data_IF_368597989231
#
_entry.id   IF_368597989231
#
_cell.length_a   1.000
_cell.length_b   1.000
_cell.length_c   1.000
_cell.angle_alpha   90.00
_cell.angle_beta   90.00
_cell.angle_gamma   90.00
#
_symmetry.space_group_name_H-M   'P 1'
#
loop_
_entity.id
_entity.type
_entity.pdbx_description
1 polymer ?
#
# COMPACT_ATOMS: atom_id res chain seq x y z
N UNK A 1 -32.56 -3.91 3.28
CA UNK A 1 -30.87 -3.01 3.64
C UNK A 1 -30.70 -3.28 1.93
N UNK A 2 -30.67 -1.91 0.69
CA UNK A 2 -30.45 -2.22 -0.52
C UNK A 2 -28.79 -1.95 -0.49
N UNK A 3 -28.40 -3.21 -1.33
CA UNK A 3 -26.77 -3.12 -1.39
C UNK A 3 -26.36 -1.84 -2.25
N UNK A 4 -25.69 -0.78 -2.22
CA UNK A 4 -25.37 0.05 -2.73
C UNK A 4 -24.12 -0.27 -3.48
N UNK A 5 -24.24 -0.44 -5.34
CA UNK A 5 -23.86 -0.49 -6.48
C UNK A 5 -22.77 0.58 -6.55
N UNK A 6 -21.74 -0.07 -6.59
CA UNK A 6 -20.14 1.12 -6.63
C UNK A 6 -19.68 1.39 -5.41
N UNK A 7 -20.23 0.77 -4.37
CA UNK A 7 -19.15 0.90 -3.17
C UNK A 7 -17.70 -0.09 -3.01
N UNK A 8 -16.60 -0.23 -2.86
CA UNK A 8 -15.65 -0.93 -2.92
C UNK A 8 -15.02 -0.06 -1.41
N UNK A 9 -14.27 -1.67 -0.91
CA UNK A 9 -13.24 -1.09 0.84
C UNK A 9 -12.38 -0.23 0.16
N UNK A 10 -12.09 0.61 0.47
CA UNK A 10 -10.71 1.69 0.23
C UNK A 10 -9.83 0.33 0.16
N UNK A 11 -9.50 0.15 1.15
CA UNK A 11 -8.79 -1.14 1.08
C UNK A 11 -7.97 -2.38 -0.10
N UNK A 12 -9.56 -2.64 -0.42
CA UNK A 12 -9.71 -3.13 -1.73
C UNK A 12 -9.51 -2.98 -3.26
N UNK A 13 -9.34 -1.27 -2.59
CA UNK A 13 -9.19 -0.10 -4.31
C UNK A 13 -7.76 0.20 -4.42
N UNK A 14 -7.58 0.31 -2.98
CA UNK A 14 -5.79 0.72 -2.62
C UNK A 14 -4.83 -0.01 -3.30
N UNK A 15 -5.01 -1.64 -2.91
CA UNK A 15 -4.14 -2.31 -3.45
C UNK A 15 -4.18 -2.66 -5.73
N UNK A 16 -5.01 -2.13 -6.26
CA UNK A 16 -4.76 -2.33 -7.85
C UNK A 16 -4.64 -0.99 -7.95
N UNK A 17 -4.61 0.01 -7.22
CA UNK A 17 -4.04 1.59 -7.55
C UNK A 17 -2.39 1.44 -7.26
N UNK A 18 -2.11 1.24 -6.25
CA UNK A 18 -0.42 0.97 -6.20
C UNK A 18 0.40 -0.14 -6.68
N UNK A 19 -0.29 -1.10 -7.01
CA UNK A 19 0.02 -1.83 -8.55
C UNK A 19 -0.15 -1.59 -9.85
N UNK A 20 -0.48 -0.39 -10.16
CA UNK A 20 -0.74 0.41 -11.54
C UNK A 20 0.50 1.48 -11.44
N UNK A 21 0.98 2.14 -10.00
CA UNK A 21 2.02 3.01 -10.14
C UNK A 21 2.86 2.87 -9.67
N UNK A 22 4.05 2.32 -10.12
CA UNK A 22 5.08 2.00 -9.20
C UNK A 22 6.33 2.88 -8.59
N UNK A 23 6.09 4.14 -9.57
CA UNK A 23 6.34 5.28 -8.32
C UNK A 23 5.80 5.84 -7.38
N UNK A 24 4.89 6.22 -7.44
CA UNK A 24 3.75 6.69 -6.86
C UNK A 24 3.97 4.89 -5.49
N UNK A 25 3.91 4.13 -5.75
CA UNK A 25 4.34 2.98 -4.45
C UNK A 25 5.25 2.85 -3.65
N UNK A 26 6.80 3.11 -4.61
CA UNK A 26 7.99 3.71 -4.45
C UNK A 26 8.11 4.52 -2.98
N UNK A 27 7.43 6.26 -3.49
CA UNK A 27 7.29 7.12 -2.41
C UNK A 27 6.16 6.41 -1.51
N UNK A 28 5.09 6.13 -1.57
CA UNK A 28 4.97 5.95 -0.68
C UNK A 28 5.22 4.66 0.50
N UNK A 29 6.51 3.63 -0.11
CA UNK A 29 6.92 3.14 0.60
C UNK A 29 7.70 3.97 1.51
N UNK A 30 8.42 4.90 1.45
CA UNK A 30 9.29 5.17 1.16
C UNK A 30 8.97 5.77 2.80
N UNK A 31 7.50 6.40 2.75
CA UNK A 31 6.97 7.66 4.05
C UNK A 31 6.57 6.47 4.99
N UNK A 32 5.64 5.22 4.91
CA UNK A 32 5.56 4.34 5.62
C UNK A 32 6.67 3.93 6.38
N UNK A 33 8.21 3.99 5.47
CA UNK A 33 9.15 3.36 6.61
C UNK A 33 9.50 4.35 7.12
N UNK A 34 9.49 5.66 6.78
CA UNK A 34 9.67 6.80 7.64
C UNK A 34 8.83 7.07 9.09
N UNK A 35 7.11 6.56 9.10
CA UNK A 35 6.14 6.79 9.82
C UNK A 35 7.24 5.59 11.05
N UNK A 36 7.99 4.47 10.82
CA UNK A 36 8.15 3.79 12.10
C UNK A 36 8.72 4.53 13.04
N UNK A 37 10.13 5.49 12.35
CA UNK A 37 10.70 6.19 13.41
C UNK A 37 10.04 6.92 14.45
N UNK A 38 8.85 7.28 14.17
CA UNK A 38 7.62 8.29 14.91
C UNK A 38 6.93 7.31 16.06
N UNK A 39 7.01 6.91 17.28
CA UNK A 39 6.44 6.05 18.10
C UNK A 39 4.53 6.09 17.90
N UNK A 40 3.85 6.86 17.54
CA UNK A 40 2.80 7.33 17.32
C UNK A 40 2.33 6.83 15.65
N UNK A 41 3.16 7.05 15.05
CA UNK A 41 2.84 6.85 13.40
C UNK A 41 3.39 5.69 13.14
N UNK A 42 3.84 4.81 13.96
CA UNK A 42 4.62 3.70 14.12
C UNK A 42 3.57 2.75 13.67
N UNK A 43 1.62 2.07 14.17
CA UNK A 43 1.57 1.36 13.94
C UNK A 43 0.71 1.26 12.44
N UNK A 44 0.29 2.82 12.17
CA UNK A 44 0.04 2.99 10.97
C UNK A 44 0.57 2.96 9.33
N UNK A 45 2.27 2.86 9.96
CA UNK A 45 3.91 2.79 9.20
C UNK A 45 3.49 1.45 8.65
N UNK A 46 3.27 0.51 9.55
CA UNK A 46 3.35 -1.01 9.87
C UNK A 46 1.85 -1.46 8.68
N UNK A 47 0.62 -0.81 9.17
CA UNK A 47 0.01 -1.11 7.99
C UNK A 47 0.50 -0.62 6.59
N UNK A 48 0.35 0.30 6.46
CA UNK A 48 0.70 0.92 5.12
C UNK A 48 1.93 -0.28 4.57
N UNK A 49 2.63 -0.87 4.91
CA UNK A 49 3.93 -1.55 4.46
C UNK A 49 2.88 -2.41 4.38
N UNK A 50 2.56 -3.40 5.02
CA UNK A 50 1.39 -4.38 4.66
C UNK A 50 0.73 -4.18 3.36
N UNK A 51 0.09 -3.21 2.94
CA UNK A 51 -0.43 -2.64 1.94
C UNK A 51 0.28 -2.70 1.07
N UNK A 52 1.29 -2.18 0.91
CA UNK A 52 2.27 -2.29 -0.27
C UNK A 52 2.59 -3.61 -0.57
N UNK A 53 3.10 -4.85 0.70
CA UNK A 53 3.43 -5.98 0.32
C UNK A 53 2.08 -6.90 -0.05
N UNK A 54 0.77 -6.55 0.11
CA UNK A 54 -0.17 -7.10 -0.60
C UNK A 54 -0.20 -6.60 -1.78
N UNK A 55 -0.37 -5.55 -2.39
CA UNK A 55 0.04 -5.25 -3.76
C UNK A 55 1.29 -5.77 -4.59
N UNK A 56 2.11 -6.04 -4.37
CA UNK A 56 3.45 -6.61 -4.61
C UNK A 56 3.89 -7.97 -4.68
N UNK A 57 2.91 -7.97 -3.67
CA UNK A 57 3.34 -10.09 -3.52
C UNK A 57 4.80 -9.98 -2.24
N UNK A 58 5.02 -8.71 -1.93
CA UNK A 58 6.46 -8.77 -1.13
C UNK A 58 6.86 -7.73 -1.13
N UNK A 59 7.55 -6.95 0.06
CA UNK A 59 7.97 -6.02 -0.60
C UNK A 59 9.85 -5.85 -1.56
N UNK A 60 9.88 -6.86 -1.09
CA UNK A 60 11.37 -7.18 -1.93
C UNK A 60 10.91 -6.93 -3.63
N UNK A 61 9.64 -7.00 -4.16
CA UNK A 61 9.42 -7.11 -5.48
C UNK A 61 9.34 -5.68 -5.95
N UNK A 62 8.87 -4.78 -5.11
CA UNK A 62 8.70 -3.09 -5.25
C UNK A 62 9.81 -2.90 -6.49
N UNK A 63 11.01 -2.89 -5.65
CA UNK A 63 12.62 -2.59 -6.28
C UNK A 63 12.79 -3.67 -7.42
N UNK A 64 12.40 -4.84 -8.34
CA UNK A 64 12.26 -5.24 -9.30
C UNK A 64 12.09 -4.34 -10.41
N UNK A 65 12.76 -4.29 -11.53
CA UNK A 65 12.80 -4.13 -13.04
C UNK A 65 11.53 -4.84 -13.47
N UNK A 66 10.66 -4.90 -14.15
CA UNK A 66 9.57 -5.75 -15.18
C UNK A 66 10.62 -6.30 -16.29
N UNK A 67 10.38 -7.73 -16.18
CA UNK A 67 11.47 -8.20 -17.52
C UNK A 67 10.65 -7.96 -19.16
#
# INVERSE_FOLDING_TARGET
MTKLKGVISHHEREIPELSADRELTVEYLKAAMASLDNPDDRAAGLLALRTVAEAYGGLALVSQKPV
#
